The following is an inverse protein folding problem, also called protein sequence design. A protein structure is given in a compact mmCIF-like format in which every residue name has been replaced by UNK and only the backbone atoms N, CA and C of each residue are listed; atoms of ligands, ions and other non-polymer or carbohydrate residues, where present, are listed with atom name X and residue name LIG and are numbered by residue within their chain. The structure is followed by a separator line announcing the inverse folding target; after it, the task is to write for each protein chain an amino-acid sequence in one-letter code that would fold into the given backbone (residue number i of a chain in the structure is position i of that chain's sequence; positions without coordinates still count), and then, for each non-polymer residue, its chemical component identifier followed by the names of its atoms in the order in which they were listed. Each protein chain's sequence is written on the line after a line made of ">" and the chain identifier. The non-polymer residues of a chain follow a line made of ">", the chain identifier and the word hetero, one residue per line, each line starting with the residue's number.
data_IF_892168542673
#
_entry.id   IF_892168542673
#
_cell.length_a   1.000
_cell.length_b   1.000
_cell.length_c   1.000
_cell.angle_alpha   90.00
_cell.angle_beta   90.00
_cell.angle_gamma   90.00
#
_symmetry.space_group_name_H-M   'P 1'
#
loop_
_entity.id
_entity.type
_entity.pdbx_description
1 polymer ?
#
# COMPACT_ATOMS: atom_id res chain seq x y z
N UNK A 1 -5.51 -17.52 41.87
CA UNK A 1 -6.17 -17.06 40.86
C UNK A 1 -5.43 -17.29 39.44
N UNK A 2 -5.53 -18.05 38.83
CA UNK A 2 -4.96 -18.11 37.17
C UNK A 2 -5.91 -17.17 36.51
N UNK A 3 -5.17 -15.79 36.08
CA UNK A 3 -5.93 -15.06 34.95
C UNK A 3 -5.45 -15.71 34.11
N UNK A 4 -6.12 -16.57 33.35
CA UNK A 4 -6.23 -17.01 31.85
C UNK A 4 -5.77 -15.38 30.70
N UNK A 5 -5.29 -14.82 30.62
CA UNK A 5 -5.01 -13.69 29.88
C UNK A 5 -5.81 -14.89 28.41
N UNK A 6 -6.68 -14.29 27.70
CA UNK A 6 -7.71 -14.93 26.83
C UNK A 6 -7.33 -14.53 26.05
N UNK A 7 -6.42 -14.99 24.95
CA UNK A 7 -5.69 -14.76 23.83
C UNK A 7 -6.25 -13.99 23.13
N UNK A 8 -6.28 -12.98 22.44
CA UNK A 8 -7.10 -12.28 21.40
C UNK A 8 -7.29 -12.64 20.41
N UNK A 9 -8.51 -12.60 19.99
CA UNK A 9 -9.27 -13.44 18.72
C UNK A 9 -8.05 -12.95 17.19
N UNK A 10 -8.30 -13.52 16.55
CA UNK A 10 -7.76 -13.74 15.02
C UNK A 10 -7.89 -12.07 14.58
N UNK A 11 -8.94 -11.40 14.90
CA UNK A 11 -9.44 -10.25 13.87
C UNK A 11 -8.71 -8.97 14.81
N UNK A 12 -8.86 -9.46 16.12
CA UNK A 12 -8.14 -7.89 16.91
C UNK A 12 -6.04 -8.39 16.86
N UNK A 13 -5.76 -9.55 16.43
CA UNK A 13 -4.35 -9.79 16.38
C UNK A 13 -3.87 -8.94 14.77
N UNK A 14 -4.71 -9.31 14.26
CA UNK A 14 -4.71 -8.47 12.99
C UNK A 14 -4.60 -6.69 12.61
N UNK A 15 -5.46 -6.13 13.92
CA UNK A 15 -5.77 -5.07 13.60
C UNK A 15 -4.39 -4.52 14.16
N UNK A 16 -4.32 -4.93 15.35
CA UNK A 16 -2.67 -4.50 16.40
C UNK A 16 -1.81 -4.78 15.04
N UNK A 17 -1.79 -5.10 14.47
CA UNK A 17 -0.64 -5.81 13.59
C UNK A 17 -0.77 -4.70 12.26
N UNK A 18 -1.86 -4.23 11.76
CA UNK A 18 -1.78 -3.21 10.99
C UNK A 18 -1.46 -2.12 11.47
N UNK A 19 -2.04 -1.67 12.65
CA UNK A 19 -1.79 0.05 13.74
C UNK A 19 -0.03 -0.05 13.35
N UNK A 20 0.24 -1.07 13.90
CA UNK A 20 1.96 -1.26 14.51
C UNK A 20 2.56 -1.11 12.86
N UNK A 21 2.37 -1.94 11.55
CA UNK A 21 2.69 -1.76 10.53
C UNK A 21 2.53 -0.23 9.96
N UNK A 22 1.42 0.26 10.28
CA UNK A 22 1.00 1.83 9.69
C UNK A 22 1.96 2.82 10.40
N UNK A 23 2.22 2.55 11.70
CA UNK A 23 3.30 3.03 12.39
C UNK A 23 4.30 3.09 11.67
N UNK A 24 4.86 2.14 11.70
CA UNK A 24 6.54 1.93 11.02
C UNK A 24 6.59 2.22 9.54
N UNK A 25 5.56 2.68 8.90
CA UNK A 25 6.10 2.90 7.44
C UNK A 25 5.91 4.56 7.21
N UNK A 26 4.95 5.06 8.34
CA UNK A 26 5.12 6.36 8.56
C UNK A 26 6.07 6.78 9.46
N UNK A 27 6.96 6.27 9.76
CA UNK A 27 7.73 6.47 10.92
C UNK A 27 9.05 6.88 10.55
N UNK A 28 9.35 5.37 9.20
CA UNK A 28 10.37 5.64 8.42
C UNK A 28 10.31 7.06 6.92
N UNK A 29 9.04 8.22 6.79
CA UNK A 29 8.83 8.82 5.79
C UNK A 29 9.23 9.88 7.00
N UNK A 30 9.62 9.77 8.41
CA UNK A 30 10.02 11.16 9.21
C UNK A 30 11.43 11.55 9.31
N UNK A 31 11.78 12.79 9.31
CA UNK A 31 12.94 13.17 9.69
C UNK A 31 13.54 13.71 11.12
N UNK A 32 12.89 13.88 11.71
CA UNK A 32 12.67 14.05 13.47
C UNK A 32 12.26 12.65 14.06
N UNK A 33 12.24 13.12 16.06
CA UNK A 33 11.71 12.12 16.40
C UNK A 33 10.66 12.46 16.83
N UNK A 34 10.43 13.78 17.00
CA UNK A 34 9.34 14.53 17.23
C UNK A 34 8.24 14.01 16.05
N UNK A 35 8.20 14.38 15.20
CA UNK A 35 7.39 14.09 14.12
C UNK A 35 6.69 12.67 14.25
N UNK A 36 7.95 11.73 14.87
CA UNK A 36 7.31 10.59 15.13
C UNK A 36 6.56 10.25 16.08
N UNK A 37 6.52 10.73 16.79
CA UNK A 37 5.31 10.90 18.39
C UNK A 37 4.37 11.43 17.64
N UNK A 38 4.22 12.47 16.68
CA UNK A 38 2.65 12.88 16.36
C UNK A 38 2.24 11.78 15.57
N UNK A 39 2.87 11.11 15.05
CA UNK A 39 2.36 10.06 14.08
C UNK A 39 1.68 8.70 14.90
N UNK A 40 2.46 8.34 16.14
CA UNK A 40 1.98 7.80 16.80
C UNK A 40 0.99 8.03 17.65
N UNK A 41 0.65 9.34 18.23
CA UNK A 41 -0.67 9.85 18.77
C UNK A 41 -2.09 9.74 17.81
N UNK A 42 -1.66 10.05 16.17
CA UNK A 42 -2.68 9.89 15.20
C UNK A 42 -3.40 8.83 15.52
N UNK A 43 -1.83 7.42 14.65
CA UNK A 43 -2.24 6.19 14.82
C UNK A 43 -3.03 5.54 15.72
N UNK A 44 -2.70 5.97 17.17
CA UNK A 44 -3.42 5.09 18.38
C UNK A 44 -4.95 6.18 18.46
N UNK A 45 -4.81 7.06 18.26
CA UNK A 45 -5.95 7.85 17.84
C UNK A 45 -7.14 7.03 16.61
N UNK A 46 -6.52 6.38 15.69
CA UNK A 46 -7.35 5.62 15.13
C UNK A 46 -7.50 3.95 15.04
N UNK A 47 -6.48 4.04 15.88
CA UNK A 47 -6.62 2.64 16.58
C UNK A 47 -7.87 2.15 17.52
N UNK A 48 -7.97 2.83 18.14
CA UNK A 48 -9.22 3.88 19.33
C UNK A 48 -10.33 3.44 18.49
N UNK A 49 -10.70 3.17 17.24
CA UNK A 49 -11.56 2.96 16.12
C UNK A 49 -11.96 1.41 16.18
N UNK A 50 -13.61 1.35 17.47
CA UNK A 50 -13.89 -0.26 17.83
C UNK A 50 -14.68 -1.10 16.41
N UNK A 51 -15.45 0.03 16.03
CA UNK A 51 -15.83 -0.93 14.44
C UNK A 51 -15.17 -0.84 13.07
N UNK A 52 -13.86 -0.15 13.10
CA UNK A 52 -12.54 -0.89 12.74
C UNK A 52 -12.03 -1.98 12.51
N UNK A 53 -12.45 -2.77 11.29
CA UNK A 53 -11.40 -4.00 11.14
C UNK A 53 -11.05 -4.02 9.10
N UNK A 54 -9.43 -3.93 9.39
CA UNK A 54 -8.97 -4.15 8.22
C UNK A 54 -9.22 -5.36 7.42
N UNK A 55 -9.66 -6.21 7.97
CA UNK A 55 -9.87 -7.86 7.46
C UNK A 55 -11.03 -7.88 6.18
N UNK A 56 -12.16 -7.47 7.90
CA UNK A 56 -13.76 -7.67 7.01
C UNK A 56 -14.02 -6.38 6.00
N UNK A 57 -13.59 -5.06 5.69
CA UNK A 57 -13.90 -4.04 5.31
C UNK A 57 -13.47 -4.06 4.29
N UNK A 58 -12.21 -4.46 4.01
CA UNK A 58 -11.58 -4.23 2.22
C UNK A 58 -11.74 -6.04 1.50
N UNK A 59 -11.89 -5.45 0.37
CA UNK A 59 -11.71 -6.47 -1.18
C UNK A 59 -9.93 -6.16 -1.31
N UNK A 60 -9.44 -7.90 -1.65
CA UNK A 60 -8.45 -7.70 -1.87
C UNK A 60 -8.16 -8.39 -3.34
N UNK A 61 -7.14 -7.64 -4.25
CA UNK A 61 -7.21 -8.24 -5.62
C UNK A 61 -5.91 -8.85 -5.67
N UNK A 62 -5.75 -9.38 -6.75
CA UNK A 62 -4.09 -10.15 -7.22
C UNK A 62 -3.64 -8.89 -7.75
N UNK A 63 -2.40 -8.57 -7.34
CA UNK A 63 -1.59 -7.87 -8.32
C UNK A 63 -0.30 -8.21 -9.01
N UNK A 64 -0.68 -7.93 -10.73
CA UNK A 64 -0.24 -8.56 -11.31
C UNK A 64 1.42 -7.81 -11.97
N UNK A 65 2.45 -7.93 -12.17
CA UNK A 65 3.71 -7.92 -12.72
C UNK A 65 3.86 -8.03 -14.28
N UNK A 66 3.86 -6.99 -15.30
CA UNK A 66 4.35 -7.70 -16.48
C UNK A 66 5.82 -7.54 -16.48
N UNK A 67 6.43 -8.80 -16.90
CA UNK A 67 7.56 -8.30 -17.58
C UNK A 67 7.93 -8.92 -18.69
N UNK A 68 8.55 -7.65 -19.73
CA UNK A 68 8.79 -8.19 -21.24
C UNK A 68 10.67 -8.52 -20.80
N UNK A 69 10.31 -9.53 -21.96
CA UNK A 69 11.54 -10.50 -21.51
C UNK A 69 12.06 -10.51 -23.57
N UNK A 70 13.33 -10.10 -23.00
CA UNK A 70 13.44 -10.06 -24.69
C UNK A 70 14.58 -11.19 -24.59
N UNK A 71 14.06 -12.06 -25.48
CA UNK A 71 14.57 -13.36 -25.93
C UNK A 71 15.16 -13.30 -27.41
N UNK A 72 15.92 -13.54 -28.10
CA UNK A 72 17.26 -13.23 -29.35
C UNK A 72 16.54 -12.79 -30.63
N UNK A 73 15.33 -13.03 -30.06
CA UNK A 73 14.48 -12.83 -31.85
C UNK A 73 12.87 -12.82 -31.62
N UNK A 74 12.01 -13.07 -30.49
CA UNK A 74 11.17 -13.26 -29.81
C UNK A 74 10.82 -11.81 -28.65
N UNK A 75 9.61 -11.29 -28.71
CA UNK A 75 9.49 -10.68 -27.40
C UNK A 75 8.20 -11.35 -26.69
N UNK A 76 8.99 -12.01 -25.63
CA UNK A 76 7.85 -12.60 -25.07
C UNK A 76 7.77 -11.49 -23.86
N UNK A 77 5.73 -11.78 -23.11
CA UNK A 77 5.60 -10.71 -21.93
C UNK A 77 5.00 -12.02 -21.22
N UNK A 78 5.68 -11.86 -19.61
CA UNK A 78 5.80 -12.99 -18.39
C UNK A 78 4.48 -12.00 -17.46
N UNK A 79 3.52 -12.76 -16.98
CA UNK A 79 2.84 -12.31 -16.10
C UNK A 79 2.95 -12.95 -14.84
N UNK A 80 3.25 -11.90 -14.34
CA UNK A 80 3.47 -12.32 -12.31
C UNK A 80 3.15 -12.05 -11.54
N UNK A 81 2.33 -12.69 -10.57
CA UNK A 81 1.35 -12.47 -9.25
C UNK A 81 2.73 -11.70 -8.55
N UNK A 82 2.56 -10.56 -8.33
CA UNK A 82 3.80 -9.92 -7.25
C UNK A 82 3.24 -10.10 -6.04
N UNK A 83 1.60 -10.26 -5.71
CA UNK A 83 0.94 -10.68 -4.31
C UNK A 83 -0.48 -11.49 -4.84
N UNK A 84 0.58 -12.69 -4.69
CA UNK A 84 -0.40 -13.97 -5.23
C UNK A 84 -1.73 -14.40 -4.07
N UNK A 85 -1.92 -13.50 -3.11
CA UNK A 85 -2.80 -13.23 -2.13
C UNK A 85 -3.39 -11.98 -2.20
N UNK A 86 -3.36 -11.66 -2.93
CA UNK A 86 -3.83 -9.86 -3.57
C UNK A 86 -3.63 -8.95 -2.33
N UNK A 87 -3.76 -7.55 -2.77
CA UNK A 87 -3.25 -6.59 -1.89
C UNK A 87 -4.64 -5.83 -2.19
N UNK A 88 -4.70 -4.59 -1.40
CA UNK A 88 -5.46 -3.22 -1.72
C UNK A 88 -4.74 -2.14 -1.49
N UNK A 89 -5.05 -1.44 -2.64
CA UNK A 89 -4.26 -0.15 -2.86
C UNK A 89 -4.59 1.01 -1.99
N UNK A 90 -4.03 1.26 -1.32
CA UNK A 90 -4.08 2.58 0.05
C UNK A 90 -3.86 3.55 -0.27
N UNK A 91 -3.20 3.88 -1.32
CA UNK A 91 -2.53 5.41 -1.94
C UNK A 91 -1.69 5.32 -2.67
N UNK A 92 -1.63 6.32 -3.86
CA UNK A 92 -0.91 6.50 -5.08
C UNK A 92 -0.63 7.97 -5.13
N UNK A 93 0.64 7.89 -5.84
CA UNK A 93 1.27 9.12 -6.18
C UNK A 93 2.02 9.06 -7.86
N UNK A 94 1.20 9.89 -8.17
CA UNK A 94 1.92 10.16 -9.53
C UNK A 94 3.42 10.76 -9.56
N UNK A 95 4.57 10.02 -10.19
CA UNK A 95 5.68 10.72 -10.70
C UNK A 95 5.49 11.96 -11.73
N UNK A 96 6.21 13.01 -11.53
CA UNK A 96 6.40 13.77 -12.26
C UNK A 96 6.95 13.03 -14.03
N UNK A 97 6.11 12.90 -14.90
CA UNK A 97 6.90 11.99 -15.72
C UNK A 97 7.32 12.85 -16.64
N UNK A 98 9.01 12.39 -17.01
CA UNK A 98 9.46 13.03 -18.34
C UNK A 98 8.65 12.27 -19.20
N UNK A 99 7.69 13.50 -20.23
CA UNK A 99 7.00 13.62 -20.91
C UNK A 99 7.85 12.83 -22.52
N UNK A 100 9.20 12.66 -22.46
CA UNK A 100 9.35 12.40 -23.40
C UNK A 100 10.14 10.91 -24.10
N UNK A 101 8.93 9.79 -23.90
CA UNK A 101 9.11 8.60 -24.90
C UNK A 101 8.02 7.54 -24.78
N UNK A 102 6.91 8.10 -24.87
CA UNK A 102 5.36 7.49 -24.67
C UNK A 102 4.92 7.27 -23.65
N UNK A 103 5.25 7.35 -22.59
CA UNK A 103 4.89 7.30 -20.98
C UNK A 103 3.50 7.95 -20.88
N UNK A 104 3.10 6.60 -20.52
CA UNK A 104 1.00 7.53 -20.20
C UNK A 104 1.16 7.96 -18.97
N UNK A 105 1.62 7.06 -18.08
CA UNK A 105 1.57 7.41 -16.52
C UNK A 105 2.82 6.95 -15.81
N UNK A 106 3.23 6.87 -14.79
CA UNK A 106 4.51 6.89 -14.03
C UNK A 106 4.05 6.86 -12.34
N UNK A 107 3.87 6.30 -11.75
CA UNK A 107 3.24 6.24 -10.06
C UNK A 107 3.84 5.45 -9.09
N UNK A 108 3.91 6.09 -8.19
CA UNK A 108 4.18 5.08 -7.26
C UNK A 108 2.90 4.75 -6.24
N UNK A 109 2.40 3.43 -5.70
CA UNK A 109 1.53 2.82 -5.67
C UNK A 109 1.86 2.02 -4.39
N UNK A 110 1.28 2.53 -2.41
CA UNK A 110 1.03 1.86 -1.47
C UNK A 110 -0.08 0.83 -1.54
N UNK A 111 0.42 -0.61 -1.48
CA UNK A 111 -0.34 -1.33 -0.93
C UNK A 111 -0.56 -2.09 0.36
N UNK A 112 -1.69 -2.45 0.90
CA UNK A 112 -1.59 -3.30 1.74
C UNK A 112 -2.12 -4.78 1.59
N UNK A 113 -1.18 -5.53 2.01
CA UNK A 113 -1.02 -6.97 1.90
C UNK A 113 -2.08 -7.95 3.06
N UNK A 114 -2.72 -8.99 2.52
CA UNK A 114 -3.75 -9.29 3.47
C UNK A 114 -3.17 -9.90 4.76
N UNK A 115 -1.38 -10.25 4.85
CA UNK A 115 -0.54 -10.21 6.52
C UNK A 115 -0.75 -8.64 6.76
N UNK A 116 -1.33 -7.38 6.64
CA UNK A 116 -0.55 -6.46 7.33
C UNK A 116 0.41 -6.10 7.06
N UNK A 117 0.96 -6.74 6.16
CA UNK A 117 2.15 -5.87 5.69
C UNK A 117 1.88 -4.86 4.31
N UNK A 118 2.80 -4.09 4.88
CA UNK A 118 2.67 -2.91 3.32
C UNK A 118 3.35 -2.74 2.61
N UNK A 119 3.53 -2.94 0.98
CA UNK A 119 4.51 -3.05 0.42
C UNK A 119 3.85 -1.24 -1.03
N UNK A 120 5.45 -1.09 -1.41
CA UNK A 120 5.66 -0.29 -2.35
C UNK A 120 6.12 -0.34 -3.83
N UNK A 121 5.25 -0.07 -4.94
CA UNK A 121 5.60 -0.45 -6.14
C UNK A 121 5.55 0.48 -6.86
N UNK A 122 6.25 0.75 -7.98
CA UNK A 122 5.99 1.97 -8.91
C UNK A 122 5.70 0.76 -10.34
N UNK A 123 4.84 1.81 -10.90
CA UNK A 123 3.65 1.35 -12.42
C UNK A 123 4.25 2.24 -13.04
N UNK A 124 4.53 1.86 -14.37
CA UNK A 124 5.27 2.66 -15.40
C UNK A 124 4.16 1.99 -16.43
N UNK A 125 3.26 3.08 -17.05
CA UNK A 125 2.63 2.27 -18.10
C UNK A 125 3.12 3.34 -19.20
N UNK A 126 3.38 2.31 -20.65
CA UNK A 126 3.50 2.66 -21.94
C UNK A 126 2.47 2.72 -22.71
N UNK A 127 2.45 3.50 -23.55
CA UNK A 127 1.38 3.72 -25.26
C UNK A 127 2.44 3.85 -26.11
N UNK A 128 2.10 2.90 -27.31
CA UNK A 128 2.24 3.20 -28.56
C UNK A 128 1.40 3.90 -29.34
N UNK A 129 1.66 3.70 -30.56
CA UNK A 129 1.00 4.91 -31.48
C UNK A 129 -0.10 4.53 -32.15
N UNK A 130 -0.57 3.19 -31.90
CA UNK A 130 -1.61 1.80 -31.95
C UNK A 130 -2.85 1.94 -31.11
N UNK A 131 -2.60 2.98 -29.83
CA UNK A 131 -3.11 2.45 -28.74
C UNK A 131 -3.19 1.58 -27.72
N UNK A 132 -2.37 0.56 -27.85
CA UNK A 132 -2.14 -0.30 -26.98
C UNK A 132 -0.96 0.30 -25.72
N UNK A 133 -1.53 -0.60 -24.57
CA UNK A 133 -0.86 0.54 -23.57
C UNK A 133 -0.28 -1.16 -22.55
N UNK A 134 0.83 -1.08 -21.82
CA UNK A 134 1.45 -1.75 -21.18
C UNK A 134 1.70 -1.05 -20.12
N UNK A 135 1.87 -2.48 -18.68
CA UNK A 135 1.80 -1.71 -17.31
C UNK A 135 2.83 -2.64 -17.12
N UNK A 136 4.31 -2.15 -16.73
CA UNK A 136 4.68 -2.76 -15.70
C UNK A 136 5.19 -2.02 -14.34
N UNK A 137 4.88 -2.99 -12.99
CA UNK A 137 5.09 -2.65 -12.04
C UNK A 137 6.10 -3.71 -10.83
N UNK A 138 7.00 -3.10 -10.38
CA UNK A 138 8.15 -3.18 -9.36
C UNK A 138 7.11 -3.32 -8.33
N UNK A 139 8.52 -3.86 -7.09
CA UNK A 139 8.10 -4.00 -6.28
C UNK A 139 9.76 -2.53 -5.49
N UNK A 140 9.42 -1.91 -4.89
CA UNK A 140 10.48 -0.72 -4.87
C UNK A 140 11.17 -1.33 -3.24
N UNK A 141 12.19 -1.63 -3.28
CA UNK A 141 12.79 -1.89 -2.28
C UNK A 141 12.99 -1.36 -1.11
N UNK A 142 13.16 -1.46 0.08
CA UNK A 142 13.16 -0.56 1.58
C UNK A 142 14.41 0.13 1.85
N UNK A 143 14.22 1.05 0.66
CA UNK A 143 15.19 2.43 0.58
C UNK A 143 14.33 3.26 1.19
N UNK A 144 14.66 4.18 2.59
CA UNK A 144 14.46 4.76 2.93
C UNK A 144 14.31 5.84 2.45
N UNK A 145 14.84 5.98 1.33
CA UNK A 145 14.98 7.77 0.80
C UNK A 145 13.90 7.24 -0.60
N UNK A 146 13.58 5.94 -0.98
CA UNK A 146 12.32 6.15 -1.76
C UNK A 146 11.26 6.02 -1.57
N UNK A 147 11.06 5.57 0.15
CA UNK A 147 10.19 6.04 0.92
C UNK A 147 9.76 7.46 1.69
N UNK A 148 10.37 8.36 1.59
CA UNK A 148 11.07 9.62 2.05
C UNK A 148 10.08 10.49 0.61
N UNK A 149 10.60 10.22 -0.62
CA UNK A 149 10.18 10.76 -1.49
C UNK A 149 8.86 10.69 -2.47
N UNK A 150 8.18 9.12 -1.95
CA UNK A 150 7.54 8.80 -2.58
C UNK A 150 6.06 8.59 -1.59
N UNK A 151 6.11 8.68 -0.03
CA UNK A 151 5.09 8.41 0.74
C UNK A 151 5.40 9.00 2.20
N UNK A 152 4.59 10.22 1.86
CA UNK A 152 4.69 11.10 3.04
C UNK A 152 3.95 10.40 4.36
N UNK A 153 4.12 10.80 5.42
CA UNK A 153 3.46 10.00 6.78
C UNK A 153 1.98 10.66 6.78
N UNK A 154 1.90 12.06 6.54
CA UNK A 154 0.57 12.88 6.09
C UNK A 154 -0.48 12.22 5.55
N UNK A 155 -0.06 12.36 4.24
CA UNK A 155 -0.39 11.75 3.09
C UNK A 155 -1.46 9.98 3.42
N UNK A 156 -0.18 9.40 3.92
CA UNK A 156 -1.10 7.71 4.06
C UNK A 156 -1.93 7.74 5.07
N UNK A 157 -1.81 8.91 6.45
CA UNK A 157 -2.50 8.61 7.51
C UNK A 157 -3.95 9.40 6.92
N UNK A 158 -3.85 10.37 6.35
CA UNK A 158 -4.89 11.02 5.68
C UNK A 158 -5.74 9.59 4.75
N UNK A 159 -5.15 9.54 3.99
CA UNK A 159 -5.67 8.18 3.27
C UNK A 159 -6.51 7.04 4.08
N UNK A 160 -5.61 6.56 5.36
CA UNK A 160 -6.22 5.70 5.83
C UNK A 160 -7.58 5.61 6.72
N UNK A 161 -7.13 7.43 7.20
CA UNK A 161 -8.62 7.97 7.32
C UNK A 161 -9.93 8.04 6.79
N UNK A 162 -9.59 8.40 5.45
CA UNK A 162 -10.73 7.95 4.10
C UNK A 162 -11.16 6.43 4.42
N UNK A 163 -10.70 5.46 4.51
CA UNK A 163 -10.98 4.68 4.10
C UNK A 163 -11.75 3.96 5.64
N UNK A 164 -11.23 4.42 6.65
CA UNK A 164 -12.58 3.96 7.99
C UNK A 164 -13.40 4.94 7.97
N UNK A 165 -13.36 6.19 7.46
CA UNK A 165 -14.74 6.17 7.11
C UNK A 165 -15.78 5.56 5.85
N UNK A 166 -14.92 5.45 5.18
CA UNK A 166 -15.69 4.56 3.79
C UNK A 166 -16.31 3.09 4.34
N UNK A 167 -15.47 2.98 5.32
CA UNK A 167 -15.84 1.23 5.69
C UNK A 167 -17.21 1.87 6.92
N UNK A 168 -16.92 2.82 7.87
CA UNK A 168 -17.90 3.11 8.41
C UNK A 168 -19.44 3.04 8.00
N UNK A 169 -19.57 4.16 6.89
CA UNK A 169 -20.75 4.31 6.48
C UNK A 169 -21.15 3.03 5.39
N UNK A 170 -20.54 2.09 5.32
CA UNK A 170 -21.38 0.71 4.48
C UNK A 170 -22.14 -0.09 5.59
N UNK A 171 -21.74 0.28 6.96
CA UNK A 171 -22.80 -0.55 8.04
C UNK A 171 -23.57 0.54 8.66
N UNK A 172 -23.80 1.75 8.45
CA UNK A 172 -24.44 2.24 8.53
C UNK A 172 -25.96 2.32 7.94
N UNK A 173 -26.33 1.25 7.36
CA UNK A 173 -27.80 0.89 6.67
C UNK A 173 -28.69 0.33 7.73
#
# INVERSE_FOLDING_TARGET
>A
MNYEKKRPDRDERMKRKFFRNLYRLCAKTCYFDKDKSHVQSVVDSMAGNKKFNPILCWKYTPVTACEVVMEEADYGVRHNSLFPCGGKLIAEKTNDATENFGFVNDRNELWLLRDMTFAVTRSITYGNCEGERMTYRYLIGNDLDCFRKYCEADDILARVRELIRENESQFEV
#
